data_IF_977902405340
#
_entry.id   IF_977902405340
#
_cell.length_a   1.000
_cell.length_b   1.000
_cell.length_c   1.000
_cell.angle_alpha   90.00
_cell.angle_beta   90.00
_cell.angle_gamma   90.00
#
_symmetry.space_group_name_H-M   'P 1'
#
loop_
_entity.id
_entity.type
_entity.pdbx_description
1 polymer ?
#
# COMPACT_ATOMS: atom_id res chain seq x y z
N UNK A 1 12.98 19.73 7.03
CA UNK A 1 13.46 18.91 7.49
C UNK A 1 12.78 17.76 7.83
N UNK A 2 13.02 16.96 6.42
CA UNK A 2 11.94 15.57 6.55
C UNK A 2 12.95 14.59 6.68
N UNK A 3 13.44 14.33 7.96
CA UNK A 3 14.82 12.83 8.02
C UNK A 3 13.54 11.73 8.14
N UNK A 4 14.33 10.51 7.50
CA UNK A 4 14.78 9.34 7.57
C UNK A 4 12.85 8.39 8.28
N UNK A 5 12.37 8.21 7.38
CA UNK A 5 11.18 7.10 7.50
C UNK A 5 11.56 6.40 6.41
N UNK A 6 12.55 6.65 5.78
CA UNK A 6 12.79 5.09 4.48
C UNK A 6 13.63 4.37 5.24
N UNK A 7 14.03 4.28 6.63
CA UNK A 7 15.26 3.53 6.98
C UNK A 7 14.80 1.99 8.42
N UNK A 8 13.95 2.34 8.59
CA UNK A 8 12.67 1.80 9.53
C UNK A 8 12.75 0.38 8.84
N UNK A 9 12.09 -0.05 7.55
CA UNK A 9 11.22 -0.84 7.25
C UNK A 9 11.92 -2.15 7.00
N UNK A 10 13.20 -1.89 6.25
CA UNK A 10 14.23 -2.39 6.26
C UNK A 10 14.74 -3.73 8.02
N UNK A 11 14.77 -2.60 8.90
CA UNK A 11 15.28 -2.61 10.41
C UNK A 11 13.67 -3.82 10.83
N UNK A 12 12.54 -3.20 10.62
CA UNK A 12 11.40 -3.50 10.94
C UNK A 12 11.42 -5.26 10.54
N UNK A 13 11.78 -5.50 8.94
CA UNK A 13 11.30 -6.47 8.63
C UNK A 13 12.33 -7.54 9.38
N UNK A 14 13.43 -7.29 9.54
CA UNK A 14 14.95 -8.19 10.16
C UNK A 14 14.13 -8.10 11.57
N UNK A 15 13.52 -7.72 12.24
CA UNK A 15 13.35 -8.20 13.84
C UNK A 15 11.90 -8.89 13.76
N UNK A 16 11.19 -8.37 12.22
CA UNK A 16 10.24 -9.18 12.24
C UNK A 16 10.07 -10.62 12.17
N UNK A 17 11.27 -10.98 11.08
CA UNK A 17 11.83 -12.42 10.74
C UNK A 17 12.26 -13.35 11.81
N UNK A 18 13.21 -12.55 12.30
CA UNK A 18 13.90 -12.99 13.43
C UNK A 18 12.77 -12.97 14.68
N UNK A 19 11.97 -12.95 15.09
CA UNK A 19 10.92 -13.06 15.80
C UNK A 19 9.73 -14.25 15.30
N UNK A 20 10.09 -14.51 14.50
CA UNK A 20 9.25 -15.64 13.81
C UNK A 20 9.22 -17.00 14.64
N UNK A 21 8.55 -17.85 14.68
CA UNK A 21 8.91 -19.40 15.34
C UNK A 21 9.82 -20.15 14.58
N UNK A 22 10.53 -20.98 14.68
CA UNK A 22 11.85 -21.94 14.21
C UNK A 22 11.00 -22.50 13.18
N UNK A 23 9.71 -23.05 13.25
CA UNK A 23 9.47 -24.05 12.41
C UNK A 23 8.33 -23.42 11.04
N UNK A 24 8.02 -21.84 11.16
CA UNK A 24 8.07 -21.17 10.48
C UNK A 24 8.88 -20.61 9.23
N UNK A 25 10.07 -19.97 10.09
CA UNK A 25 11.64 -19.85 9.62
C UNK A 25 11.78 -21.22 8.47
N UNK A 26 11.35 -22.28 8.98
CA UNK A 26 12.25 -23.65 8.53
C UNK A 26 11.44 -23.43 6.59
N UNK A 27 9.87 -23.46 6.74
CA UNK A 27 9.03 -23.27 5.95
C UNK A 27 9.17 -22.02 5.31
N UNK A 28 9.44 -21.35 5.39
CA UNK A 28 9.73 -20.09 4.56
C UNK A 28 10.81 -20.26 3.95
N UNK A 29 11.88 -20.70 4.48
CA UNK A 29 13.58 -21.13 3.89
C UNK A 29 13.35 -22.22 2.76
N UNK A 30 12.47 -23.35 3.10
CA UNK A 30 12.30 -24.69 1.91
C UNK A 30 11.63 -23.99 0.51
N UNK A 31 11.49 -22.49 0.68
CA UNK A 31 11.24 -21.89 -0.76
C UNK A 31 12.44 -21.83 -1.37
N UNK A 32 13.52 -21.48 -1.03
CA UNK A 32 14.48 -21.16 -1.32
C UNK A 32 15.26 -22.51 -1.72
N UNK A 33 14.73 -23.62 -1.50
CA UNK A 33 15.36 -25.02 -1.97
C UNK A 33 15.94 -24.94 -3.62
N UNK A 34 16.61 -25.95 -3.41
CA UNK A 34 17.00 -26.01 -4.72
C UNK A 34 16.42 -27.13 -5.37
N UNK A 35 16.19 -26.43 -6.81
CA UNK A 35 14.55 -27.36 -7.52
C UNK A 35 13.36 -27.17 -7.15
N UNK A 36 12.99 -26.24 -5.96
CA UNK A 36 11.78 -25.71 -5.79
C UNK A 36 11.45 -24.73 -6.61
N UNK A 37 10.23 -25.41 -7.18
CA UNK A 37 9.31 -24.39 -8.41
C UNK A 37 8.00 -23.84 -7.64
N UNK A 38 7.47 -23.69 -6.50
CA UNK A 38 6.55 -22.71 -6.00
C UNK A 38 6.61 -21.22 -6.06
N UNK A 39 8.01 -20.79 -6.22
CA UNK A 39 8.06 -19.40 -6.71
C UNK A 39 8.39 -18.94 -8.08
N UNK A 40 7.42 -20.26 -9.22
CA UNK A 40 7.42 -19.21 -10.09
C UNK A 40 5.75 -18.70 -10.15
N UNK A 41 5.17 -18.99 -9.53
CA UNK A 41 3.96 -18.16 -9.23
C UNK A 41 3.41 -17.70 -7.99
N UNK A 42 2.50 -16.66 -7.83
CA UNK A 42 2.24 -16.25 -6.54
C UNK A 42 1.49 -17.30 -5.81
N UNK A 43 1.37 -17.29 -4.41
CA UNK A 43 0.45 -18.15 -3.40
C UNK A 43 -1.10 -17.72 -3.70
N UNK A 44 -2.26 -19.03 -4.24
CA UNK A 44 -3.06 -18.93 -4.22
C UNK A 44 -3.80 -17.96 -3.25
N UNK A 45 -3.63 -18.08 -2.03
CA UNK A 45 -4.13 -18.47 -0.83
C UNK A 45 -3.72 -17.06 0.22
N UNK A 46 -2.63 -16.57 -0.76
CA UNK A 46 -2.50 -14.73 -0.09
C UNK A 46 -3.13 -13.67 -0.73
N UNK A 47 -3.23 -12.49 -0.14
CA UNK A 47 -4.00 -11.58 -1.10
C UNK A 47 -3.49 -11.29 -2.10
N UNK A 48 -4.04 -10.20 -3.01
CA UNK A 48 -3.25 -10.39 -4.10
C UNK A 48 -2.49 -9.01 -4.12
N UNK A 49 -1.58 -8.85 -3.97
CA UNK A 49 -0.37 -8.62 -4.04
C UNK A 49 -0.71 -6.62 -5.14
N UNK A 50 -1.49 -6.46 -5.39
CA UNK A 50 -1.95 -4.74 -6.06
C UNK A 50 -3.53 -5.39 -6.37
N UNK A 51 -3.98 -4.85 -5.45
CA UNK A 51 -5.36 -4.94 -5.32
C UNK A 51 -5.94 -3.81 -5.80
N UNK A 52 -6.92 -3.36 -6.11
CA UNK A 52 -7.38 -1.53 -6.33
C UNK A 52 -7.88 -1.00 -5.24
N UNK A 53 -7.12 0.33 -4.75
CA UNK A 53 -7.19 0.92 -4.04
C UNK A 53 -7.81 2.35 -5.03
N UNK A 54 -8.07 3.42 -3.49
CA UNK A 54 -8.69 4.67 -4.07
C UNK A 54 -7.63 5.44 -5.11
N UNK A 55 -8.23 6.35 -5.44
CA UNK A 55 -7.12 7.37 -5.86
C UNK A 55 -7.04 8.43 -4.70
N UNK A 56 -5.53 8.34 -5.01
CA UNK A 56 -4.56 9.31 -3.49
C UNK A 56 -4.09 8.30 -2.67
N UNK A 57 -4.11 7.39 -3.18
CA UNK A 57 -3.59 5.99 -2.52
C UNK A 57 -1.98 5.08 -3.28
N UNK A 58 -1.66 5.19 -2.69
CA UNK A 58 -0.71 3.79 -3.59
C UNK A 58 -0.63 2.28 -3.00
N UNK A 59 -0.18 1.34 -3.62
CA UNK A 59 0.41 -0.02 -3.48
C UNK A 59 1.49 -0.27 -3.87
N UNK A 60 2.79 -0.70 -3.09
CA UNK A 60 3.88 -1.11 -4.18
C UNK A 60 4.46 -1.94 -3.23
N UNK A 61 5.89 -2.42 -4.14
CA UNK A 61 6.84 -3.58 -3.07
C UNK A 61 7.48 -2.44 -2.17
N UNK A 62 7.68 -2.84 -1.18
CA UNK A 62 8.87 -2.05 -0.62
C UNK A 62 10.47 -2.94 -0.43
N UNK A 63 11.20 -1.87 -1.25
CA UNK A 63 12.48 -1.94 -1.62
C UNK A 63 13.29 -2.25 -0.53
N UNK A 64 12.54 -1.65 0.40
CA UNK A 64 13.99 -1.82 1.98
C UNK A 64 13.30 -3.31 2.60
N UNK A 65 12.39 -3.21 2.61
CA UNK A 65 11.71 -5.34 2.70
C UNK A 65 12.66 -6.59 1.93
N UNK A 66 12.30 -6.28 0.62
CA UNK A 66 13.05 -6.75 -0.23
C UNK A 66 14.64 -7.01 -0.10
N UNK A 67 15.12 -5.89 -0.03
CA UNK A 67 16.37 -5.82 0.58
C UNK A 67 16.48 -6.55 1.57
N UNK A 68 15.75 -6.32 3.10
CA UNK A 68 16.18 -6.79 4.10
C UNK A 68 16.00 -8.22 4.09
N UNK A 69 15.30 -8.71 3.25
CA UNK A 69 14.98 -10.21 2.81
C UNK A 69 16.17 -10.75 2.15
N UNK A 70 16.40 -10.35 1.87
CA UNK A 70 17.88 -11.28 1.07
C UNK A 70 18.91 -11.09 1.92
N UNK A 71 18.94 -10.52 3.29
CA UNK A 71 20.28 -10.38 4.17
C UNK A 71 19.69 -11.30 5.03
N UNK A 72 18.74 -11.71 5.28
CA UNK A 72 18.14 -12.54 6.64
C UNK A 72 17.10 -14.13 6.36
N UNK A 73 16.69 -13.86 5.26
CA UNK A 73 16.26 -15.09 4.69
C UNK A 73 17.00 -15.96 3.87
N UNK A 74 18.11 -17.26 4.89
CA UNK A 74 18.82 -17.88 4.06
C UNK A 74 18.44 -18.74 2.56
N UNK A 75 19.53 -18.74 1.94
CA UNK A 75 19.22 -18.90 0.54
C UNK A 75 18.59 -18.30 -0.31
N UNK A 76 17.99 -17.30 0.24
CA UNK A 76 16.80 -16.83 -0.75
C UNK A 76 17.94 -15.59 -1.39
N UNK A 77 18.93 -15.38 -0.94
CA UNK A 77 19.81 -14.31 -2.14
C UNK A 77 20.44 -15.40 -3.83
N UNK A 78 20.69 -16.66 -2.63
CA UNK A 78 21.01 -17.34 -3.67
C UNK A 78 20.03 -17.93 -4.95
N UNK A 79 18.72 -18.15 -4.60
CA UNK A 79 17.06 -18.44 -5.37
C UNK A 79 17.10 -16.94 -5.88
N UNK A 80 17.43 -15.87 -5.61
CA UNK A 80 17.03 -14.92 -6.47
C UNK A 80 18.09 -14.79 -7.68
N UNK A 81 19.09 -15.03 -7.30
CA UNK A 81 19.90 -14.84 -8.59
C UNK A 81 19.66 -15.99 -9.47
N UNK A 82 19.67 -17.00 -8.88
CA UNK A 82 19.32 -18.40 -9.76
C UNK A 82 17.80 -18.33 -10.66
N UNK A 83 16.98 -17.39 -10.29
CA UNK A 83 15.75 -17.22 -11.29
C UNK A 83 15.34 -15.76 -11.79
N UNK A 84 16.36 -15.12 -11.27
CA UNK A 84 16.00 -13.63 -12.25
C UNK A 84 17.63 -13.47 -12.88
N UNK A 85 17.58 -13.28 -14.17
CA UNK A 85 15.72 -13.04 -15.26
C UNK A 85 15.72 -14.34 -15.91
N UNK A 86 16.26 -15.29 -15.51
CA UNK A 86 16.25 -16.50 -16.66
C UNK A 86 14.93 -16.91 -16.28
N UNK A 87 14.17 -17.30 -15.17
CA UNK A 87 12.44 -18.05 -15.22
C UNK A 87 12.10 -16.89 -14.82
N UNK A 88 11.93 -15.69 -14.43
CA UNK A 88 10.89 -14.14 -14.25
C UNK A 88 11.41 -13.19 -14.02
N UNK A 89 10.84 -12.38 -14.08
CA UNK A 89 11.45 -10.77 -13.84
C UNK A 89 11.43 -10.39 -12.40
N UNK A 90 11.93 -9.43 -11.59
CA UNK A 90 12.45 -9.15 -10.42
C UNK A 90 11.48 -9.09 -9.45
N UNK A 91 9.98 -8.08 -10.09
CA UNK A 91 8.99 -7.78 -9.47
C UNK A 91 8.03 -8.96 -9.57
N UNK A 92 8.14 -9.82 -9.97
CA UNK A 92 7.09 -11.44 -10.33
C UNK A 92 7.88 -12.66 -9.33
N UNK A 93 9.31 -12.47 -9.00
CA UNK A 93 9.56 -13.12 -7.73
C UNK A 93 9.51 -12.37 -6.09
N UNK A 94 9.48 -11.36 -6.30
CA UNK A 94 8.98 -10.54 -4.85
C UNK A 94 7.79 -11.01 -4.78
N UNK A 95 6.91 -10.35 -5.73
CA UNK A 95 5.35 -11.17 -5.74
C UNK A 95 5.08 -12.12 -5.20
N UNK A 96 6.04 -13.45 -6.02
CA UNK A 96 5.90 -14.60 -5.57
C UNK A 96 5.96 -14.89 -4.44
N UNK A 97 7.42 -14.67 -3.75
CA UNK A 97 8.12 -14.92 -2.67
C UNK A 97 7.45 -14.53 -1.58
N UNK A 98 7.08 -13.05 -1.12
CA UNK A 98 6.49 -12.42 -0.51
C UNK A 98 4.65 -12.96 -0.19
N UNK A 99 4.21 -13.10 -1.41
CA UNK A 99 2.72 -14.17 -1.47
C UNK A 99 2.72 -15.63 -1.03
N UNK A 100 3.79 -16.25 -0.69
CA UNK A 100 4.24 -17.48 -0.17
C UNK A 100 4.79 -17.30 1.15
N UNK A 101 5.29 -16.45 1.50
CA UNK A 101 5.58 -16.00 3.18
C UNK A 101 4.46 -15.43 3.76
N UNK A 102 3.37 -14.66 3.06
CA UNK A 102 2.46 -14.47 3.73
C UNK A 102 1.80 -15.64 4.28
N UNK A 103 1.44 -16.27 3.22
CA UNK A 103 0.40 -17.71 3.68
C UNK A 103 0.89 -18.83 4.45
N UNK A 104 2.19 -18.77 4.88
CA UNK A 104 3.30 -19.52 5.78
C UNK A 104 2.93 -18.75 7.26
N UNK A 105 2.91 -17.58 7.27
CA UNK A 105 2.96 -16.90 8.22
C UNK A 105 1.34 -17.00 8.82
N UNK A 106 -0.01 -16.58 7.71
CA UNK A 106 -1.36 -16.48 8.12
C UNK A 106 -1.54 -17.84 8.70
N UNK A 107 -0.87 -19.16 8.08
CA UNK A 107 -0.94 -20.72 8.90
C UNK A 107 -0.85 -20.52 10.01
N UNK A 108 0.28 -20.06 10.56
CA UNK A 108 0.72 -20.75 11.73
C UNK A 108 0.69 -19.86 12.85
N UNK A 109 0.69 -18.17 12.16
CA UNK A 109 1.18 -17.21 13.64
C UNK A 109 0.64 -16.04 12.98
N UNK A 110 -1.11 -15.62 12.55
CA UNK A 110 -1.89 -14.68 11.97
C UNK A 110 -1.51 -13.39 12.31
N UNK A 111 -1.34 -13.62 14.18
CA UNK A 111 -1.17 -12.43 14.94
C UNK A 111 0.31 -11.59 14.50
N UNK A 112 1.38 -11.94 13.82
CA UNK A 112 2.23 -11.78 13.82
C UNK A 112 2.26 -10.99 12.31
N UNK A 113 1.15 -11.11 11.20
CA UNK A 113 0.78 -10.14 10.36
C UNK A 113 -0.40 -8.71 11.15
N UNK A 114 -0.88 -8.45 12.07
CA UNK A 114 -1.31 -7.62 12.72
C UNK A 114 -0.72 -6.72 13.42
N UNK A 115 0.74 -7.64 13.62
CA UNK A 115 1.56 -6.26 14.30
C UNK A 115 1.96 -5.82 13.43
N UNK A 116 2.56 -6.33 11.98
CA UNK A 116 3.21 -5.52 11.14
C UNK A 116 2.66 -4.51 10.44
N UNK A 117 1.03 -4.79 10.26
CA UNK A 117 0.11 -3.80 9.84
C UNK A 117 0.22 -2.89 10.70
N UNK A 118 -0.36 -3.14 12.01
CA UNK A 118 0.15 -1.86 12.80
C UNK A 118 0.87 -0.81 12.76
N UNK A 119 2.18 -1.38 12.51
CA UNK A 119 3.22 -0.31 12.37
C UNK A 119 3.49 0.36 11.08
N UNK A 120 2.60 -0.13 10.36
CA UNK A 120 2.91 0.64 9.34
C UNK A 120 2.07 2.33 9.29
N UNK A 121 3.76 2.96 8.53
CA UNK A 121 3.10 4.66 8.17
C UNK A 121 2.00 4.60 7.32
N UNK A 122 0.56 5.50 7.52
CA UNK A 122 -0.40 5.37 6.80
C UNK A 122 0.17 6.42 5.37
N UNK A 123 1.33 7.79 5.93
CA UNK A 123 1.52 8.35 4.75
C UNK A 123 2.76 8.17 4.05
N UNK A 124 3.12 8.03 2.77
CA UNK A 124 4.48 8.01 2.14
C UNK A 124 4.46 9.14 0.98
N UNK A 125 5.23 9.12 -0.20
CA UNK A 125 5.39 9.70 -1.46
C UNK A 125 6.07 8.59 -2.08
N UNK A 126 5.28 8.40 -3.75
CA UNK A 126 6.07 7.67 -4.30
C UNK A 126 7.51 8.48 -4.51
N UNK A 127 8.35 7.36 -4.84
CA UNK A 127 10.17 8.12 -5.08
C UNK A 127 9.99 7.81 -6.69
N UNK A 128 10.02 8.78 -6.77
CA UNK A 128 10.03 8.66 -8.64
C UNK A 128 9.59 10.29 -9.71
N UNK A 129 10.06 10.08 -10.59
CA UNK A 129 9.01 10.90 -11.94
C UNK A 129 7.77 10.88 -12.32
N UNK A 130 7.09 9.61 -11.85
CA UNK A 130 5.62 9.19 -12.81
C UNK A 130 4.56 10.78 -11.71
N UNK A 131 3.87 10.89 -12.72
CA UNK A 131 2.45 11.56 -11.55
C UNK A 131 1.62 10.93 -10.59
N UNK A 132 1.56 11.28 -9.64
CA UNK A 132 0.80 10.59 -8.30
C UNK A 132 -0.86 10.08 -8.76
N UNK A 133 -1.04 9.14 -8.50
CA UNK A 133 -2.69 8.79 -9.06
C UNK A 133 -3.65 9.91 -8.93
N UNK A 134 -3.91 11.23 -7.57
CA UNK A 134 -4.73 11.96 -8.05
C UNK A 134 -4.18 13.11 -8.96
N UNK A 135 -3.23 13.45 -9.39
CA UNK A 135 -3.06 14.02 -10.61
C UNK A 135 -2.99 13.72 -11.68
N UNK A 136 -3.06 12.39 -12.09
CA UNK A 136 -3.24 11.36 -13.50
C UNK A 136 -4.78 11.66 -13.60
N UNK A 137 -5.53 11.27 -12.68
CA UNK A 137 -7.16 11.15 -12.24
C UNK A 137 -7.57 12.73 -12.83
N UNK A 138 -7.46 13.58 -12.28
CA UNK A 138 -7.98 14.80 -11.85
C UNK A 138 -7.80 15.63 -13.22
N UNK A 139 -6.52 15.60 -14.35
CA UNK A 139 -6.09 15.74 -15.22
C UNK A 139 -6.90 15.41 -16.67
N UNK A 140 -7.72 13.98 -16.27
CA UNK A 140 -8.99 13.64 -17.06
C UNK A 140 -9.95 13.84 -16.65
N UNK A 141 -10.87 14.73 -15.74
CA UNK A 141 -11.50 14.34 -15.38
C UNK A 141 -12.65 15.64 -16.32
N UNK A 142 -13.81 15.70 -16.71
CA UNK A 142 -14.48 16.87 -17.50
C UNK A 142 -15.11 17.49 -16.41
N UNK A 143 -15.39 19.13 -16.61
CA UNK A 143 -15.84 19.71 -15.16
C UNK A 143 -16.80 19.28 -14.60
N UNK A 144 -17.92 18.28 -14.99
CA UNK A 144 -19.29 17.83 -13.99
C UNK A 144 -18.75 17.08 -12.88
N UNK A 145 -17.26 16.11 -13.49
CA UNK A 145 -17.11 15.23 -12.58
C UNK A 145 -16.01 16.02 -11.29
N UNK A 146 -15.36 17.12 -11.78
CA UNK A 146 -14.71 17.92 -10.95
C UNK A 146 -15.65 18.92 -10.29
N UNK A 147 -16.80 19.55 -10.50
CA UNK A 147 -17.81 20.06 -9.87
C UNK A 147 -18.45 18.65 -8.75
N UNK A 148 -18.73 17.36 -9.34
CA UNK A 148 -19.24 16.76 -8.29
C UNK A 148 -17.84 16.71 -7.04
N UNK A 149 -16.62 16.68 -7.29
CA UNK A 149 -15.63 16.04 -6.19
C UNK A 149 -15.52 17.37 -5.88
N UNK A 150 -15.40 19.02 -6.41
CA UNK A 150 -15.84 20.43 -5.35
C UNK A 150 -17.13 20.19 -4.38
N UNK A 151 -18.14 20.02 -4.67
CA UNK A 151 -19.23 19.57 -4.04
C UNK A 151 -18.97 18.94 -2.53
N UNK A 152 -17.99 17.72 -2.95
CA UNK A 152 -17.72 16.83 -1.92
C UNK A 152 -16.84 17.85 -0.89
N UNK A 153 -16.27 19.20 -1.09
CA UNK A 153 -15.37 19.79 -0.08
C UNK A 153 -16.44 21.11 0.01
N UNK A 154 -17.42 21.14 -0.55
CA UNK A 154 -18.01 22.67 0.13
C UNK A 154 -18.43 22.51 1.65
N UNK A 155 -18.73 24.03 2.19
CA UNK A 155 -18.80 24.04 4.12
C UNK A 155 -19.56 23.74 4.44
N UNK A 156 -20.39 23.17 3.74
CA UNK A 156 -22.13 22.47 4.45
C UNK A 156 -22.35 21.11 3.86
N UNK A 157 -21.37 20.66 3.05
CA UNK A 157 -21.55 18.96 2.94
C UNK A 157 -21.02 18.30 3.95
N UNK A 158 -21.12 17.29 4.11
CA UNK A 158 -21.21 16.62 5.36
C UNK A 158 -20.17 14.92 5.21
N UNK A 159 -20.36 15.35 3.25
CA UNK A 159 -19.80 14.06 3.13
C UNK A 159 -18.76 13.53 3.41
N UNK A 160 -17.75 14.30 3.61
CA UNK A 160 -16.31 13.72 4.50
C UNK A 160 -16.14 13.25 5.67
N UNK A 161 -17.77 13.23 6.54
CA UNK A 161 -17.34 12.71 7.77
C UNK A 161 -17.25 11.32 7.98
N UNK A 162 -17.81 10.78 6.90
CA UNK A 162 -17.77 9.12 7.13
C UNK A 162 -17.07 8.59 5.36
N UNK A 163 -16.38 7.65 5.25
CA UNK A 163 -15.85 6.55 3.87
C UNK A 163 -16.60 6.41 3.23
N UNK A 164 -16.46 6.50 2.20
CA UNK A 164 -17.77 5.88 1.00
C UNK A 164 -17.44 4.39 0.77
N UNK A 165 -18.35 3.35 1.19
CA UNK A 165 -18.28 2.35 1.31
C UNK A 165 -18.38 1.48 -0.14
N UNK A 166 -18.65 2.57 -1.16
CA UNK A 166 -19.00 1.80 -2.51
C UNK A 166 -17.39 1.98 -3.29
N UNK A 167 -16.18 2.91 -2.58
CA UNK A 167 -14.98 2.36 -3.12
C UNK A 167 -14.08 1.70 -2.54
N UNK A 168 -13.57 0.94 -3.16
CA UNK A 168 -12.01 0.23 -2.85
C UNK A 168 -11.73 0.36 -1.40
N UNK A 169 -11.49 -0.10 -0.44
CA UNK A 169 -10.36 0.19 0.54
C UNK A 169 -9.42 1.02 0.36
N UNK A 170 -9.02 2.17 1.79
CA UNK A 170 -7.92 2.97 1.22
C UNK A 170 -6.55 1.91 2.14
N UNK A 171 -6.65 0.82 2.85
CA UNK A 171 -5.74 0.28 3.17
C UNK A 171 -6.47 -1.53 3.67
N UNK A 172 -6.06 -1.87 1.93
CA UNK A 172 -6.42 -3.46 2.32
C UNK A 172 -5.54 -4.60 3.01
N UNK A 173 -5.70 -5.88 2.96
CA UNK A 173 -4.91 -6.39 3.65
C UNK A 173 -4.02 -7.00 2.05
N UNK A 174 -3.00 -7.12 3.06
CA UNK A 174 -1.34 -7.22 1.96
C UNK A 174 -0.60 -8.39 1.59
N UNK A 175 0.11 -8.78 0.90
CA UNK A 175 1.37 -9.60 1.08
C UNK A 175 2.50 -9.07 2.19
N UNK A 176 3.23 -9.24 2.94
CA UNK A 176 4.55 -9.44 3.50
C UNK A 176 5.20 -8.61 2.63
N UNK A 177 6.28 -7.35 2.82
CA UNK A 177 6.90 -7.13 1.83
C UNK A 177 6.11 -6.08 1.19
N UNK A 178 4.50 -5.80 1.07
CA UNK A 178 3.90 -4.79 0.02
C UNK A 178 3.56 -3.55 1.08
N UNK A 179 3.36 -2.14 0.83
CA UNK A 179 3.02 -1.14 1.52
C UNK A 179 2.09 -0.65 0.79
N UNK A 180 1.45 0.39 1.22
CA UNK A 180 0.17 0.41 0.91
C UNK A 180 0.25 2.15 1.88
N UNK A 181 0.10 3.16 1.46
CA UNK A 181 0.12 4.61 1.77
C UNK A 181 -1.25 5.57 1.06
N UNK A 182 -1.52 6.04 1.42
CA UNK A 182 -2.06 7.92 0.85
C UNK A 182 -0.51 8.56 0.65
N UNK A 183 -0.72 8.82 -0.62
CA UNK A 183 0.61 9.39 -1.38
C UNK A 183 0.24 11.06 -0.86
N UNK A 184 1.62 11.50 -0.17
CA UNK A 184 1.53 12.73 -0.20
C UNK A 184 1.62 13.73 -0.83
N UNK A 185 1.90 13.33 -2.08
CA UNK A 185 2.08 14.54 -3.29
C UNK A 185 0.90 14.81 -3.88
N UNK A 186 0.11 13.14 -3.62
CA UNK A 186 -1.25 13.53 -3.97
C UNK A 186 -2.11 14.33 -3.47
N UNK A 187 -2.10 14.16 -1.83
CA UNK A 187 -2.85 15.13 -1.00
C UNK A 187 -2.20 16.47 -1.21
N UNK A 188 -1.18 16.42 -1.12
CA UNK A 188 -0.76 17.95 -1.54
C UNK A 188 -1.73 18.63 -3.22
N UNK A 189 -1.01 18.02 -3.90
CA UNK A 189 -1.96 17.95 -4.99
C UNK A 189 -3.40 18.53 -5.06
N UNK A 190 -3.98 17.72 -4.29
CA UNK A 190 -5.72 17.50 -3.75
C UNK A 190 -6.43 19.36 -3.20
N UNK A 191 -5.01 19.50 -2.11
CA UNK A 191 -5.29 20.77 -1.80
C UNK A 191 -5.08 22.14 -2.78
N UNK A 192 -4.38 21.87 -3.39
CA UNK A 192 -4.00 23.04 -4.76
C UNK A 192 -4.68 22.97 -5.98
N UNK A 193 -5.37 21.71 -6.40
CA UNK A 193 -6.27 21.62 -7.45
C UNK A 193 -7.92 22.13 -6.87
N UNK A 194 -8.03 22.27 -5.35
CA UNK A 194 -9.83 22.36 -4.44
C UNK A 194 -9.54 23.14 -3.79
N UNK A 195 -9.61 24.47 -3.86
CA UNK A 195 -9.61 25.82 -2.92
C UNK A 195 -9.96 25.60 -1.61
N UNK A 196 -11.14 25.02 -1.43
CA UNK A 196 -11.91 24.98 -0.30
C UNK A 196 -11.34 23.45 0.56
N UNK A 197 -10.92 22.72 -0.16
CA UNK A 197 -10.57 21.45 0.50
C UNK A 197 -9.39 21.89 1.85
N UNK A 198 -8.74 22.61 1.48
CA UNK A 198 -7.63 23.71 2.85
C UNK A 198 -8.54 23.68 3.97
N UNK A 199 -9.48 24.65 3.69
CA UNK A 199 -10.55 24.87 4.65
C UNK A 199 -11.00 24.00 4.83
N UNK A 200 -11.57 22.83 4.57
CA UNK A 200 -12.87 21.92 4.88
C UNK A 200 -11.44 20.85 5.59
N UNK A 201 -10.49 20.56 5.34
CA UNK A 201 -9.15 19.87 6.42
C UNK A 201 -9.26 20.82 7.41
N UNK A 202 -9.12 22.36 7.83
CA UNK A 202 -8.94 22.53 8.46
C UNK A 202 -10.43 22.97 9.72
N UNK A 203 -11.50 22.95 9.14
CA UNK A 203 -12.69 22.42 9.75
C UNK A 203 -12.35 21.39 10.62
N UNK A 204 -12.29 20.18 9.51
CA UNK A 204 -12.58 18.94 10.15
C UNK A 204 -11.63 18.34 11.11
N UNK A 205 -10.05 18.48 10.83
CA UNK A 205 -8.97 17.93 11.64
C UNK A 205 -8.30 19.15 12.24
N UNK A 206 -7.86 18.93 13.49
CA UNK A 206 -8.22 17.34 14.76
C UNK A 206 -9.66 17.55 14.82
N UNK A 207 -10.45 18.54 14.91
CA UNK A 207 -11.87 18.52 15.83
C UNK A 207 -12.74 17.25 15.60
N UNK A 208 -12.82 16.90 14.04
CA UNK A 208 -14.53 15.91 14.54
C UNK A 208 -13.24 14.60 13.52
N UNK A 209 -12.02 14.45 12.82
CA UNK A 209 -11.54 13.56 12.27
C UNK A 209 -10.01 13.79 12.68
N UNK A 210 -9.58 12.95 13.10
CA UNK A 210 -7.93 12.69 12.79
C UNK A 210 -7.48 13.24 11.06
N UNK A 211 -6.13 13.53 11.05
CA UNK A 211 -5.29 13.22 9.48
C UNK A 211 -5.60 11.91 8.81
N UNK A 212 -5.73 10.93 9.18
CA UNK A 212 -5.78 9.42 8.25
C UNK A 212 -6.94 9.56 7.91
N UNK A 213 -7.93 9.60 8.43
CA UNK A 213 -9.38 9.44 8.50
C UNK A 213 -9.75 10.50 7.63
N UNK A 214 -9.57 11.49 7.90
CA UNK A 214 -9.98 12.75 6.71
C UNK A 214 -9.12 12.34 5.28
N UNK A 215 -7.96 12.26 5.02
CA UNK A 215 -7.51 11.82 3.52
C UNK A 215 -8.33 10.52 2.81
N UNK A 216 -8.28 9.69 4.41
CA UNK A 216 -9.29 8.17 3.54
C UNK A 216 -10.86 8.47 3.40
N UNK A 217 -11.22 9.19 3.62
CA UNK A 217 -13.12 10.01 3.52
C UNK A 217 -12.62 10.49 2.42
N UNK A 218 -11.96 11.27 2.01
CA UNK A 218 -11.65 12.32 0.99
C UNK A 218 -11.53 11.31 -0.22
N UNK A 219 -10.52 10.54 -0.57
CA UNK A 219 -9.93 9.82 -1.40
C UNK A 219 -10.56 8.78 -1.85
N UNK A 220 -12.21 7.83 -0.75
CA UNK A 220 -12.69 6.96 -1.45
C UNK A 220 -14.24 7.97 -1.60
N UNK A 221 -14.43 8.73 -1.23
CA UNK A 221 -15.63 9.94 -2.01
C UNK A 221 -15.12 10.29 -3.45
N UNK A 222 -14.07 11.06 -3.23
CA UNK A 222 -14.06 11.34 -4.70
C UNK A 222 -13.45 10.30 -5.92
N UNK A 223 -13.15 8.80 -4.97
CA UNK A 223 -12.57 7.91 -6.84
C UNK A 223 -14.33 7.49 -6.63
N UNK A 224 -15.80 7.61 -5.85
CA UNK A 224 -16.69 7.08 -6.44
C UNK A 224 -17.31 8.02 -6.98
N UNK A 225 -17.49 9.19 -6.63
CA UNK A 225 -17.62 10.70 -7.19
C UNK A 225 -17.11 10.53 -9.14
N UNK A 226 -16.21 10.49 -9.74
CA UNK A 226 -15.04 10.15 -10.55
C UNK A 226 -15.54 8.63 -11.09
N UNK A 227 -16.22 7.70 -10.75
CA UNK A 227 -16.24 6.81 -11.47
C UNK A 227 -17.77 6.59 -11.51
N UNK A 228 -18.69 6.94 -10.65
CA UNK A 228 -20.27 6.73 -10.91
C UNK A 228 -20.98 7.86 -11.77
N UNK A 229 -20.05 9.03 -12.77
CA UNK A 229 -20.88 9.12 -13.66
C UNK A 229 -20.88 8.34 -14.93
N UNK A 230 -21.77 7.36 -14.98
CA UNK A 230 -22.56 6.86 -16.08
C UNK A 230 -23.53 7.89 -16.75
N UNK A 231 -23.28 8.67 -18.05
CA UNK A 231 -23.92 9.32 -18.47
C UNK A 231 -25.06 8.58 -19.39
#
# INVERSE_FOLDING_TARGET
MGAEQSSTAGADFTTFYEGLPDDVCDQIEALCGKGEDRLLKPHLGAPPAFPTVPVGTTVRLSSATAAAALAVVPRLQRKHYEMIPKSMPEMDFWVSFFSHMTAVIEGNCPEKLEELASKASWQGSTTGDAPDSFTAAWSKLDQGKRDAVAALVARDSDALLEPNSASPPAFPKLPVGMECFIDRVAATAALTALPDLQKKHSMLVPKKLDERAFWVHFFTQMTVAISDSKA
#
